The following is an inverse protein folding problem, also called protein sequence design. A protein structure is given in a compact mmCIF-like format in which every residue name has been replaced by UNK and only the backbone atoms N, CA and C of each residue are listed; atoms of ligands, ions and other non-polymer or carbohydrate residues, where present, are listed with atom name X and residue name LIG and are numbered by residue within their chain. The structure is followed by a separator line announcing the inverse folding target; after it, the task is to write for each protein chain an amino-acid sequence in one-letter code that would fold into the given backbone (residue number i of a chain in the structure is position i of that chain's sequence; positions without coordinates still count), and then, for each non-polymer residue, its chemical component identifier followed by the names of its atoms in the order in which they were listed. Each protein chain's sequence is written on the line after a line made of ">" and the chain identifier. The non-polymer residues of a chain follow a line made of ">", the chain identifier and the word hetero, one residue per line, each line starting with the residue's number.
data_IF_768322415800
#
_entry.id   IF_768322415800
#
_cell.length_a   1.000
_cell.length_b   1.000
_cell.length_c   1.000
_cell.angle_alpha   90.00
_cell.angle_beta   90.00
_cell.angle_gamma   90.00
#
_symmetry.space_group_name_H-M   'P 1'
#
loop_
_entity.id
_entity.type
_entity.pdbx_description
1 polymer ?
#
# COMPACT_ATOMS: atom_id res chain seq x y z
N UNK A 1 50.66 6.25 38.79
CA UNK A 1 51.77 5.03 38.96
C UNK A 1 51.16 3.53 38.50
N UNK A 2 52.11 3.28 37.47
CA UNK A 2 52.64 2.04 37.11
C UNK A 2 51.83 1.11 36.66
N UNK A 3 51.88 0.37 35.37
CA UNK A 3 53.14 0.42 34.71
C UNK A 3 52.12 -0.39 33.37
N UNK A 4 52.05 0.11 31.95
CA UNK A 4 51.86 -0.54 30.49
C UNK A 4 53.14 -1.87 30.43
N UNK A 5 52.30 -2.59 29.85
CA UNK A 5 53.27 -4.15 29.64
C UNK A 5 52.66 -4.33 28.11
N UNK A 6 53.42 -4.25 27.06
CA UNK A 6 53.92 -4.28 25.92
C UNK A 6 54.37 -5.82 25.60
N UNK A 7 54.14 -6.85 25.17
CA UNK A 7 55.37 -7.91 24.16
C UNK A 7 54.51 -8.77 23.31
N UNK A 8 55.90 -9.15 22.13
CA UNK A 8 55.53 -8.89 20.72
C UNK A 8 55.04 -9.94 20.12
N UNK A 9 54.51 -10.15 19.09
CA UNK A 9 55.02 -11.20 17.28
C UNK A 9 55.93 -12.50 17.77
N UNK A 10 55.50 -13.87 17.36
CA UNK A 10 56.31 -14.17 16.82
C UNK A 10 55.62 -15.09 15.54
N UNK A 11 56.17 -14.87 14.62
CA UNK A 11 56.33 -15.41 13.10
C UNK A 11 56.95 -16.58 12.95
N UNK A 12 56.46 -17.45 13.01
CA UNK A 12 57.26 -18.80 12.10
C UNK A 12 56.55 -19.24 10.56
N UNK A 13 57.51 -19.24 9.83
CA UNK A 13 57.12 -20.17 8.55
C UNK A 13 57.53 -21.29 8.99
N UNK A 14 57.15 -22.53 8.34
CA UNK A 14 57.62 -23.81 8.22
C UNK A 14 57.30 -24.69 6.67
N UNK A 15 58.29 -24.28 5.44
CA UNK A 15 58.10 -25.25 4.55
C UNK A 15 58.74 -26.26 4.67
N UNK A 16 58.33 -27.32 3.78
CA UNK A 16 58.61 -28.69 3.44
C UNK A 16 57.79 -28.78 1.74
N UNK A 17 58.76 -29.42 1.53
CA UNK A 17 58.82 -29.92 -0.38
C UNK A 17 58.85 -31.32 -0.09
N UNK A 18 57.88 -32.32 -1.24
CA UNK A 18 58.54 -32.97 -2.18
C UNK A 18 57.96 -34.34 -2.66
N UNK A 19 57.66 -34.17 -3.86
CA UNK A 19 58.44 -34.69 -4.75
C UNK A 19 57.97 -36.07 -5.55
N UNK A 20 57.36 -35.82 -6.68
CA UNK A 20 57.94 -37.52 -7.92
C UNK A 20 56.45 -37.47 -8.62
N UNK A 21 56.19 -37.41 -9.78
CA UNK A 21 56.84 -37.26 -10.81
C UNK A 21 56.21 -37.34 -12.21
N UNK A 22 56.67 -37.56 -13.42
CA UNK A 22 56.86 -37.85 -14.65
C UNK A 22 55.00 -37.45 -15.30
N UNK A 23 55.06 -37.38 -17.19
CA UNK A 23 55.84 -37.24 -18.08
C UNK A 23 54.68 -36.41 -18.82
N UNK A 24 55.88 -35.44 -19.66
CA UNK A 24 55.48 -34.80 -21.11
C UNK A 24 54.55 -34.00 -21.75
N UNK A 25 54.50 -33.10 -22.84
CA UNK A 25 54.54 -32.44 -23.59
C UNK A 25 53.53 -31.16 -22.93
N UNK A 26 54.40 -30.08 -24.24
CA UNK A 26 54.23 -28.28 -23.71
C UNK A 26 52.98 -27.89 -24.50
N UNK A 27 52.61 -27.71 -23.46
CA UNK A 27 51.13 -26.71 -23.81
C UNK A 27 51.53 -24.84 -23.45
N UNK A 28 51.37 -23.80 -24.12
CA UNK A 28 51.64 -22.63 -24.07
C UNK A 28 50.74 -21.96 -23.14
N UNK A 29 51.11 -20.89 -22.27
CA UNK A 29 50.61 -20.44 -20.85
C UNK A 29 49.44 -19.97 -20.96
N UNK A 30 48.44 -20.37 -21.03
CA UNK A 30 46.86 -19.44 -20.36
C UNK A 30 47.15 -18.47 -19.32
N UNK A 31 46.65 -18.02 -19.90
CA UNK A 31 46.28 -16.52 -18.80
C UNK A 31 45.45 -17.09 -17.37
N UNK A 32 45.94 -16.36 -15.93
CA UNK A 32 45.04 -16.48 -15.29
C UNK A 32 43.23 -16.27 -14.92
N UNK A 33 42.91 -17.68 -14.82
CA UNK A 33 41.24 -17.33 -14.88
C UNK A 33 40.96 -16.38 -13.44
N UNK A 34 39.98 -15.80 -13.41
CA UNK A 34 39.23 -14.54 -12.67
C UNK A 34 38.38 -15.85 -11.80
N UNK A 35 38.30 -15.10 -10.54
CA UNK A 35 37.08 -16.41 -10.32
C UNK A 35 35.99 -15.62 -10.74
N UNK A 36 34.86 -16.88 -10.99
CA UNK A 36 33.83 -16.52 -11.51
C UNK A 36 32.59 -16.20 -10.08
N UNK A 37 32.37 -14.77 -10.76
CA UNK A 37 31.16 -14.24 -9.89
C UNK A 37 29.77 -15.56 -9.94
N UNK A 38 29.01 -15.66 -8.92
CA UNK A 38 28.03 -16.03 -9.34
C UNK A 38 27.29 -15.96 -10.20
N UNK A 39 26.67 -15.90 -11.13
CA UNK A 39 25.65 -15.62 -12.20
C UNK A 39 24.28 -14.77 -11.68
N UNK A 40 24.21 -13.71 -11.66
CA UNK A 40 22.87 -12.99 -11.50
C UNK A 40 21.86 -13.82 -12.22
N UNK A 41 20.71 -14.29 -11.53
CA UNK A 41 19.20 -14.60 -12.40
C UNK A 41 19.29 -13.45 -13.45
N UNK A 42 19.08 -14.24 -14.68
CA UNK A 42 18.65 -13.15 -15.65
C UNK A 42 17.67 -12.24 -15.35
N UNK A 43 18.10 -11.10 -16.19
CA UNK A 43 17.24 -9.51 -15.76
C UNK A 43 16.00 -10.10 -16.90
N UNK A 44 15.51 -10.54 -16.76
CA UNK A 44 13.62 -9.84 -17.88
C UNK A 44 14.21 -8.11 -17.92
N UNK A 45 14.15 -7.83 -19.13
CA UNK A 45 14.69 -6.54 -19.56
C UNK A 45 13.21 -5.79 -18.97
N UNK A 46 13.56 -4.70 -17.73
CA UNK A 46 12.53 -4.27 -17.40
C UNK A 46 11.95 -2.99 -18.03
N UNK A 47 11.35 -3.26 -19.81
CA UNK A 47 10.93 -2.12 -19.45
C UNK A 47 9.75 -1.51 -19.17
N UNK A 48 9.38 -0.41 -18.45
CA UNK A 48 8.21 -0.04 -18.47
C UNK A 48 7.05 -0.31 -18.56
N UNK A 49 5.68 -1.17 -18.31
CA UNK A 49 5.19 -1.37 -18.44
C UNK A 49 4.10 -0.32 -19.21
N UNK A 50 3.42 -0.72 -20.37
CA UNK A 50 2.74 0.86 -21.06
C UNK A 50 1.35 0.76 -19.77
N UNK A 51 0.69 1.62 -19.89
CA UNK A 51 -0.49 1.65 -18.73
C UNK A 51 -1.68 1.08 -19.89
N UNK A 52 -2.17 -0.01 -18.48
CA UNK A 52 -3.20 -1.09 -18.77
C UNK A 52 -4.29 -0.06 -19.80
N UNK A 53 -5.28 -0.63 -20.59
CA UNK A 53 -6.27 -0.01 -21.78
C UNK A 53 -7.55 0.27 -20.41
N UNK A 54 -7.45 1.02 -19.61
CA UNK A 54 -8.74 1.34 -18.58
C UNK A 54 -8.41 2.54 -17.88
N UNK A 55 -7.73 3.82 -18.42
CA UNK A 55 -7.56 4.81 -17.51
C UNK A 55 -6.75 4.98 -15.85
N UNK A 56 -6.47 3.91 -15.50
CA UNK A 56 -5.51 3.49 -14.26
C UNK A 56 -4.33 4.45 -13.80
N UNK A 57 -3.85 4.69 -15.04
CA UNK A 57 -2.18 4.79 -15.34
C UNK A 57 -1.51 3.58 -14.73
N UNK A 58 -0.29 3.56 -13.69
CA UNK A 58 0.92 2.66 -13.87
C UNK A 58 0.45 2.52 -12.19
N UNK A 59 0.50 0.93 -11.62
CA UNK A 59 0.07 1.00 -10.46
C UNK A 59 1.33 0.25 -9.86
N UNK A 60 1.65 0.17 -8.51
CA UNK A 60 2.48 -0.14 -7.13
C UNK A 60 2.33 -1.10 -6.73
N UNK A 61 2.61 -1.92 -6.13
CA UNK A 61 2.63 -2.65 -5.02
C UNK A 61 3.23 -2.86 -3.64
N UNK A 62 2.89 -2.25 -3.13
CA UNK A 62 3.84 -2.55 -1.70
C UNK A 62 3.43 -3.08 -0.25
N UNK A 63 4.55 -4.02 -0.07
CA UNK A 63 3.71 -4.82 0.83
C UNK A 63 4.74 -5.44 1.69
N UNK A 64 4.72 -5.45 3.48
CA UNK A 64 5.21 -6.15 4.27
C UNK A 64 4.87 -7.33 4.46
N UNK A 65 5.50 -8.39 5.12
CA UNK A 65 5.42 -10.03 5.00
C UNK A 65 6.02 -10.75 5.73
N UNK A 66 5.63 -11.00 7.21
CA UNK A 66 6.46 -12.15 7.77
C UNK A 66 6.33 -13.87 7.67
N UNK A 67 4.94 -13.87 7.34
CA UNK A 67 4.62 -15.50 7.37
C UNK A 67 4.44 -15.74 5.68
N UNK A 68 4.49 -14.76 4.44
CA UNK A 68 4.06 -15.20 3.37
C UNK A 68 2.77 -14.73 3.36
N UNK A 69 1.60 -14.36 3.78
CA UNK A 69 0.43 -14.35 3.62
C UNK A 69 -0.05 -12.88 3.46
N UNK A 70 0.66 -11.81 3.61
CA UNK A 70 0.91 -10.43 2.84
C UNK A 70 1.12 -10.76 1.43
N UNK A 71 2.03 -11.02 1.37
CA UNK A 71 2.88 -11.29 0.22
C UNK A 71 2.26 -12.28 -0.70
N UNK A 72 2.01 -13.53 -0.80
CA UNK A 72 0.27 -14.11 -1.40
C UNK A 72 -0.69 -13.33 -1.75
N UNK A 73 -0.98 -12.35 -1.55
CA UNK A 73 -2.06 -11.89 -1.74
C UNK A 73 -1.36 -10.45 -2.54
N UNK A 74 -0.23 -9.67 -2.35
CA UNK A 74 0.72 -8.94 -3.26
C UNK A 74 0.72 -9.89 -4.40
N UNK A 75 1.25 -10.72 -4.56
CA UNK A 75 1.93 -11.93 -5.82
C UNK A 75 0.42 -11.42 -6.53
N UNK A 76 -0.98 -12.00 -5.80
CA UNK A 76 -2.16 -11.92 -6.63
C UNK A 76 -2.40 -10.66 -7.65
N UNK A 77 -2.34 -9.76 -6.79
CA UNK A 77 -2.46 -8.21 -7.27
C UNK A 77 -1.87 -8.21 -8.43
N UNK A 78 -0.61 -8.40 -8.59
CA UNK A 78 0.69 -7.98 -9.26
C UNK A 78 0.19 -9.09 -10.45
N UNK A 79 -0.42 -10.23 -10.22
CA UNK A 79 -0.99 -10.94 -11.43
C UNK A 79 -1.71 -10.84 -12.16
N UNK A 80 -3.19 -10.04 -11.69
CA UNK A 80 -3.91 -9.87 -12.17
C UNK A 80 -3.68 -8.03 -12.85
N UNK A 81 -3.09 -7.42 -12.34
CA UNK A 81 -2.84 -5.93 -12.87
C UNK A 81 -1.76 -5.64 -14.11
N UNK A 82 -0.23 -6.94 -13.73
CA UNK A 82 0.69 -6.98 -14.05
C UNK A 82 1.62 -5.48 -14.04
N UNK A 83 1.63 -5.29 -12.57
CA UNK A 83 2.14 -3.85 -12.36
C UNK A 83 3.38 -4.51 -11.11
N UNK A 84 4.19 -3.28 -11.11
CA UNK A 84 5.31 -3.39 -10.58
C UNK A 84 4.58 -3.79 -8.70
N UNK A 85 5.98 -4.42 -8.14
CA UNK A 85 5.58 -4.92 -6.70
C UNK A 85 7.30 -4.74 -5.93
N UNK A 86 6.97 -4.24 -4.72
CA UNK A 86 8.08 -4.01 -3.82
C UNK A 86 7.88 -4.61 -2.49
N UNK A 87 8.20 -4.84 -1.59
CA UNK A 87 8.53 -5.65 -0.72
C UNK A 87 9.19 -4.25 0.48
N UNK A 88 8.25 -3.74 1.83
CA UNK A 88 8.97 -3.03 2.28
C UNK A 88 9.81 -3.53 3.62
N UNK A 89 10.77 -3.94 3.39
CA UNK A 89 11.60 -4.12 4.72
C UNK A 89 12.23 -3.18 5.57
N UNK A 90 12.00 -3.80 7.16
CA UNK A 90 12.96 -3.04 8.16
C UNK A 90 14.42 -2.95 7.85
N UNK A 91 14.77 -1.93 8.43
CA UNK A 91 16.47 -1.68 8.20
C UNK A 91 17.16 -2.65 8.62
N UNK A 92 16.52 -3.23 9.48
CA UNK A 92 17.37 -4.17 10.71
C UNK A 92 16.51 -5.42 10.39
N UNK A 93 16.44 -6.24 10.20
CA UNK A 93 15.44 -8.08 9.45
C UNK A 93 15.06 -8.08 10.96
N UNK A 94 13.80 -8.27 11.41
CA UNK A 94 13.26 -9.25 12.24
C UNK A 94 13.59 -10.54 12.89
N UNK A 95 14.00 -10.81 13.89
CA UNK A 95 14.37 -11.83 14.94
C UNK A 95 14.02 -13.25 14.58
N UNK A 96 14.24 -14.52 13.92
CA UNK A 96 13.77 -15.46 13.67
C UNK A 96 12.85 -16.02 14.77
N UNK A 97 13.87 -16.02 16.08
CA UNK A 97 12.51 -16.41 17.19
C UNK A 97 11.29 -15.35 17.20
N UNK A 98 10.07 -16.23 16.99
CA UNK A 98 9.19 -15.58 16.75
C UNK A 98 8.81 -14.60 18.01
N UNK A 99 9.08 -14.99 19.19
CA UNK A 99 8.43 -14.24 20.34
C UNK A 99 9.18 -13.01 20.33
N UNK A 100 10.95 -13.06 20.12
CA UNK A 100 11.52 -11.89 19.71
C UNK A 100 10.89 -11.10 19.07
N UNK A 101 10.60 -11.53 17.98
CA UNK A 101 9.94 -10.50 16.82
C UNK A 101 8.60 -10.18 17.64
N UNK A 102 7.70 -10.91 18.23
CA UNK A 102 6.46 -10.47 18.63
C UNK A 102 6.77 -9.21 19.81
N UNK A 103 8.33 -8.60 20.70
CA UNK A 103 8.43 -8.25 21.49
C UNK A 103 8.92 -7.24 20.99
N UNK A 104 9.78 -6.76 20.05
CA UNK A 104 10.12 -6.07 19.27
C UNK A 104 8.86 -5.08 18.75
N UNK A 105 8.06 -6.32 17.89
CA UNK A 105 7.01 -5.31 17.27
C UNK A 105 6.09 -4.76 17.90
N UNK A 106 5.88 -5.20 19.41
CA UNK A 106 5.29 -3.98 20.74
C UNK A 106 6.00 -2.75 20.65
N UNK A 107 7.56 -3.08 21.14
CA UNK A 107 8.54 -1.89 21.23
C UNK A 107 8.29 -0.97 20.03
N UNK A 108 8.28 -1.60 19.12
CA UNK A 108 8.41 -0.36 17.97
C UNK A 108 6.96 0.64 17.64
N UNK A 109 5.78 -0.41 17.74
CA UNK A 109 4.07 0.41 17.65
C UNK A 109 4.02 0.50 18.98
N UNK A 110 4.51 0.86 20.21
CA UNK A 110 4.81 1.57 21.18
C UNK A 110 5.20 2.90 20.56
N UNK A 111 6.29 3.22 20.40
CA UNK A 111 7.38 4.11 20.30
C UNK A 111 6.75 4.64 18.65
N UNK A 112 6.43 4.43 17.88
CA UNK A 112 5.46 5.13 16.56
C UNK A 112 4.28 5.87 17.07
N UNK A 113 3.17 5.09 18.55
CA UNK A 113 2.64 6.67 19.29
C UNK A 113 3.44 7.56 20.05
N UNK A 114 4.24 7.23 19.98
CA UNK A 114 4.82 8.49 20.15
C UNK A 114 5.93 9.33 19.17
N UNK A 115 5.54 8.92 17.97
CA UNK A 115 6.19 9.81 16.86
C UNK A 115 7.44 9.03 16.04
N UNK A 116 8.09 8.02 17.26
CA UNK A 116 9.45 7.41 16.78
C UNK A 116 9.24 6.42 15.87
N UNK A 117 9.49 6.47 14.05
CA UNK A 117 9.01 5.39 13.42
C UNK A 117 10.76 4.56 13.40
N UNK A 118 10.48 3.67 13.58
CA UNK A 118 11.65 2.32 13.13
C UNK A 118 12.23 2.47 11.91
N UNK A 119 13.48 2.57 11.02
CA UNK A 119 13.94 3.06 9.74
C UNK A 119 13.50 1.66 8.81
N UNK A 120 13.16 2.18 8.06
CA UNK A 120 12.93 0.95 6.51
C UNK A 120 14.33 1.01 5.92
N UNK A 121 14.32 -0.21 5.16
CA UNK A 121 15.45 -0.11 3.61
C UNK A 121 14.50 0.33 2.36
N UNK A 122 13.72 -0.09 2.30
CA UNK A 122 12.82 -0.20 1.17
C UNK A 122 13.15 1.43 0.79
N UNK A 123 13.08 1.96 -0.16
CA UNK A 123 13.21 2.87 -1.18
C UNK A 123 12.25 3.08 -2.68
N UNK A 124 11.54 3.70 -3.12
CA UNK A 124 11.00 3.95 -4.57
C UNK A 124 11.85 5.16 -5.07
N UNK A 125 11.94 4.67 -6.35
CA UNK A 125 12.79 6.03 -6.91
C UNK A 125 11.70 6.91 -7.58
N UNK A 126 11.05 6.49 -7.98
CA UNK A 126 9.76 7.35 -8.94
C UNK A 126 8.49 7.15 -8.30
N UNK A 127 7.97 7.47 -7.67
CA UNK A 127 6.42 7.56 -7.10
C UNK A 127 6.28 8.19 -8.15
N UNK A 128 6.27 9.03 -9.23
CA UNK A 128 5.73 10.10 -9.56
C UNK A 128 5.35 9.08 -10.89
N UNK A 129 5.65 7.88 -11.23
CA UNK A 129 5.30 7.38 -12.32
C UNK A 129 3.76 6.35 -11.81
N UNK A 130 3.47 6.18 -10.60
CA UNK A 130 2.28 5.61 -10.11
C UNK A 130 1.70 6.37 -9.93
N UNK A 131 -0.06 6.22 -10.47
CA UNK A 131 -1.25 6.69 -10.12
C UNK A 131 -1.99 5.97 -8.54
N UNK A 132 -1.66 4.48 -8.78
CA UNK A 132 -2.67 3.94 -7.70
C UNK A 132 -1.58 3.55 -7.10
N UNK A 133 -1.42 3.08 -5.75
CA UNK A 133 -0.27 2.32 -4.93
C UNK A 133 -1.44 1.29 -3.86
N UNK A 134 -1.08 0.32 -4.31
CA UNK A 134 -1.42 -0.75 -3.43
C UNK A 134 -0.58 -0.89 -2.38
N UNK A 135 -1.32 -1.27 -1.03
CA UNK A 135 -0.34 -0.82 0.24
C UNK A 135 -1.04 -2.48 1.41
N UNK A 136 -0.13 -3.44 1.22
CA UNK A 136 -0.32 -4.43 1.99
C UNK A 136 0.34 -4.48 3.41
N UNK A 137 -0.31 -5.36 4.05
CA UNK A 137 0.38 -5.33 6.02
C UNK A 137 -0.51 -6.37 6.43
N UNK A 138 0.45 -6.86 7.58
CA UNK A 138 -0.04 -7.98 8.37
C UNK A 138 -0.87 -6.86 9.64
N UNK A 139 -1.34 -7.70 10.46
CA UNK A 139 -2.56 -6.66 11.46
C UNK A 139 -1.54 -7.73 12.76
N UNK A 140 -0.73 -6.76 12.94
CA UNK A 140 -0.04 -7.04 14.52
C UNK A 140 -0.22 -6.38 15.75
N UNK A 141 -0.88 -7.05 16.86
CA UNK A 141 -1.07 -5.96 18.17
C UNK A 141 -2.69 -5.34 17.58
N UNK A 142 -3.49 -5.39 16.62
CA UNK A 142 -4.70 -4.83 16.19
C UNK A 142 -4.47 -3.09 15.46
N UNK A 143 -2.91 -3.28 15.04
CA UNK A 143 -2.11 -2.25 14.01
C UNK A 143 -1.58 -2.72 13.53
N UNK A 144 -1.78 -1.63 12.18
CA UNK A 144 -0.86 -1.98 10.96
C UNK A 144 0.78 -2.36 11.27
N UNK A 145 1.38 -3.49 10.99
CA UNK A 145 2.16 -3.53 11.24
C UNK A 145 3.57 -2.38 11.29
N UNK A 146 4.42 -2.49 11.65
CA UNK A 146 5.50 -1.20 12.11
C UNK A 146 6.28 -0.74 11.02
N UNK A 147 6.86 -1.69 9.99
CA UNK A 147 7.13 -1.13 8.94
C UNK A 147 6.41 -0.24 7.99
N UNK A 148 5.54 -1.04 7.22
CA UNK A 148 4.37 0.11 6.71
C UNK A 148 4.23 0.84 7.15
N UNK A 149 3.82 1.69 8.88
CA UNK A 149 3.66 2.31 9.35
C UNK A 149 4.58 3.47 8.82
N UNK A 150 5.96 2.77 9.56
CA UNK A 150 7.19 3.53 9.40
C UNK A 150 7.18 4.24 7.58
N UNK A 151 7.32 3.18 6.64
CA UNK A 151 7.48 3.30 5.17
C UNK A 151 6.38 4.86 4.61
N UNK A 152 4.94 4.40 5.13
CA UNK A 152 3.77 5.63 4.74
C UNK A 152 4.08 6.89 5.77
N UNK A 153 4.97 6.90 6.94
CA UNK A 153 5.51 8.03 7.35
C UNK A 153 6.25 8.72 6.65
N UNK A 154 7.49 8.16 6.28
CA UNK A 154 8.55 8.65 5.21
C UNK A 154 8.02 8.95 4.03
N UNK A 155 7.07 8.78 3.21
CA UNK A 155 6.69 8.80 2.16
C UNK A 155 5.57 9.59 1.90
N UNK A 156 4.49 10.08 2.99
CA UNK A 156 3.33 10.60 2.98
C UNK A 156 3.30 11.93 1.78
N UNK A 157 4.07 12.39 1.69
CA UNK A 157 4.84 13.59 0.72
C UNK A 157 4.52 13.45 -0.64
N UNK A 158 5.21 11.85 -0.72
CA UNK A 158 5.29 11.40 -2.27
C UNK A 158 3.46 10.61 -2.74
N UNK A 159 3.54 10.49 -1.24
CA UNK A 159 2.01 9.73 -1.76
C UNK A 159 0.45 10.46 -1.88
N UNK A 160 0.65 11.81 -1.43
CA UNK A 160 -0.23 12.78 -1.36
C UNK A 160 -0.98 13.03 -3.36
N UNK A 161 -2.23 12.94 -2.95
CA UNK A 161 -3.14 13.02 -4.49
C UNK A 161 -3.21 11.82 -5.02
N UNK A 162 -2.47 10.62 -4.43
CA UNK A 162 -2.25 9.10 -5.15
C UNK A 162 -3.19 8.57 -4.64
N UNK A 163 -3.98 7.31 -5.24
CA UNK A 163 -5.10 6.79 -4.77
C UNK A 163 -4.34 5.12 -4.28
N UNK A 164 -4.82 5.64 -2.60
CA UNK A 164 -4.49 4.07 -1.95
C UNK A 164 -5.23 3.12 -1.69
N UNK A 165 -4.88 1.52 -2.76
CA UNK A 165 -5.81 0.64 -2.60
C UNK A 165 -5.12 -0.03 -0.85
N UNK A 166 -5.39 -0.27 0.38
CA UNK A 166 -5.30 -1.31 1.13
C UNK A 166 -5.52 -2.52 1.42
N UNK A 167 -4.83 -3.46 1.53
CA UNK A 167 -5.40 -4.85 1.79
C UNK A 167 -4.21 -5.71 2.84
N UNK A 168 -4.90 -5.86 3.78
CA UNK A 168 -4.20 -6.53 4.91
C UNK A 168 -5.13 -7.98 5.01
N UNK A 169 -3.84 -8.29 6.16
CA UNK A 169 -4.08 -9.83 6.70
C UNK A 169 -3.80 -10.02 7.96
N UNK A 170 -4.76 -10.55 8.70
CA UNK A 170 -4.48 -10.89 10.10
C UNK A 170 -4.73 -12.37 10.38
N UNK A 171 -4.88 -12.81 11.98
CA UNK A 171 -5.59 -14.38 12.20
C UNK A 171 -6.94 -13.89 12.44
N UNK A 172 -7.30 -13.08 12.88
CA UNK A 172 -8.61 -12.69 13.41
C UNK A 172 -8.96 -11.54 13.42
N UNK A 173 -7.87 -10.64 13.82
CA UNK A 173 -8.32 -9.07 14.42
C UNK A 173 -9.08 -8.14 13.22
N UNK A 174 -9.79 -7.32 13.48
CA UNK A 174 -10.62 -6.62 12.52
C UNK A 174 -9.08 -5.06 12.27
N UNK A 175 -9.96 -4.75 10.56
CA UNK A 175 -8.73 -3.97 9.97
C UNK A 175 -8.99 -2.44 10.09
N UNK A 176 -10.30 -1.95 10.99
CA UNK A 176 -10.61 -0.51 11.41
C UNK A 176 -9.43 0.58 11.38
N UNK A 177 -8.98 -0.08 12.89
CA UNK A 177 -7.86 0.52 13.60
C UNK A 177 -6.45 1.08 12.43
N UNK A 178 -5.98 -0.19 11.49
CA UNK A 178 -5.29 -0.29 10.90
C UNK A 178 -5.30 1.08 9.82
N UNK A 179 -6.39 1.01 9.13
CA UNK A 179 -6.90 2.05 7.76
C UNK A 179 -7.19 3.70 8.34
N UNK A 180 -7.69 3.37 9.75
CA UNK A 180 -7.55 4.74 10.34
C UNK A 180 -6.13 5.55 10.48
N UNK A 181 -4.98 4.33 11.10
CA UNK A 181 -3.95 4.63 11.13
C UNK A 181 -3.35 5.20 9.69
N UNK A 182 -3.46 4.24 8.40
CA UNK A 182 -2.77 5.02 7.06
C UNK A 182 -3.10 5.96 6.53
N UNK A 183 -5.09 6.08 7.29
CA UNK A 183 -5.15 7.78 6.62
C UNK A 183 -4.84 8.85 7.44
N UNK A 184 -4.69 8.38 8.52
CA UNK A 184 -3.79 9.32 9.53
C UNK A 184 -2.39 10.02 9.02
N UNK A 185 -1.17 9.20 8.62
CA UNK A 185 -0.44 8.54 8.11
C UNK A 185 -0.01 9.56 6.90
N UNK A 186 -1.09 9.48 5.63
CA UNK A 186 -1.06 9.52 4.67
C UNK A 186 -2.11 10.98 4.32
N UNK A 187 -2.97 12.04 5.14
CA UNK A 187 -3.61 12.66 5.00
C UNK A 187 -4.52 13.21 3.65
N UNK A 188 -3.76 13.36 3.03
CA UNK A 188 -3.26 13.76 1.29
C UNK A 188 -3.86 12.84 0.37
N UNK A 189 -3.51 11.80 0.75
CA UNK A 189 -3.94 10.57 -0.18
C UNK A 189 -5.61 10.29 -0.40
N UNK A 190 -5.67 9.79 -1.74
CA UNK A 190 -7.30 9.07 -1.88
C UNK A 190 -7.23 7.98 -1.78
N UNK A 191 -8.03 7.50 -0.46
CA UNK A 191 -8.06 6.10 0.34
C UNK A 191 -9.60 5.27 -0.36
N UNK A 192 -9.35 4.00 -1.06
CA UNK A 192 -10.40 3.25 -1.67
C UNK A 192 -10.90 2.28 -0.37
N UNK A 193 -11.86 1.36 -1.16
CA UNK A 193 -12.06 0.13 -0.56
C UNK A 193 -10.99 -1.09 -0.04
N UNK A 194 -11.00 -1.42 1.40
CA UNK A 194 -9.86 -2.41 2.02
C UNK A 194 -10.35 -3.72 1.78
N UNK A 195 -9.27 -4.62 0.90
CA UNK A 195 -9.44 -5.91 1.23
C UNK A 195 -8.93 -6.46 2.37
N UNK A 196 -9.85 -7.58 3.02
CA UNK A 196 -9.20 -7.64 4.61
C UNK A 196 -9.39 -9.47 4.27
N UNK A 197 -8.17 -10.14 4.73
CA UNK A 197 -8.31 -11.52 4.60
C UNK A 197 -7.68 -11.57 5.87
N UNK A 198 -8.31 -12.58 7.05
CA UNK A 198 -8.02 -13.60 8.07
C UNK A 198 -7.77 -14.90 7.41
N UNK A 199 -6.96 -15.58 9.02
CA UNK A 199 -6.95 -16.66 8.26
C UNK A 199 -7.95 -18.02 7.38
N UNK A 200 -8.78 -17.86 8.20
CA UNK A 200 -10.16 -18.42 7.47
C UNK A 200 -10.41 -18.19 6.14
N UNK A 201 -9.94 -16.98 5.54
CA UNK A 201 -10.72 -16.88 4.62
C UNK A 201 -9.04 -16.40 3.40
N UNK A 202 -8.04 -17.05 3.62
CA UNK A 202 -6.81 -16.62 3.00
C UNK A 202 -6.46 -18.10 1.92
N UNK A 203 -7.48 -19.00 1.66
CA UNK A 203 -7.53 -19.53 1.00
C UNK A 203 -8.54 -19.22 -0.47
N UNK A 204 -8.80 -18.31 0.00
CA UNK A 204 -9.59 -17.63 -1.28
C UNK A 204 -9.19 -16.70 -1.57
N UNK A 205 -7.63 -16.27 -1.37
CA UNK A 205 -7.09 -15.15 -1.76
C UNK A 205 -7.25 -14.60 -3.80
N UNK A 206 -7.37 -15.76 -4.42
CA UNK A 206 -7.45 -15.27 -5.43
C UNK A 206 -8.73 -14.95 -6.28
N UNK A 207 -9.77 -15.41 -5.59
CA UNK A 207 -11.59 -15.04 -6.19
C UNK A 207 -11.38 -13.17 -5.33
N UNK A 208 -11.17 -13.31 -4.04
CA UNK A 208 -10.96 -12.07 -3.42
C UNK A 208 -10.49 -10.71 -3.56
N UNK A 209 -9.35 -11.31 -4.50
CA UNK A 209 -8.55 -10.38 -4.88
C UNK A 209 -9.26 -9.67 -6.15
N UNK A 210 -9.70 -10.63 -7.26
CA UNK A 210 -10.00 -10.79 -8.31
C UNK A 210 -11.52 -9.67 -8.16
N UNK A 211 -12.64 -10.34 -7.11
CA UNK A 211 -13.97 -9.77 -7.25
C UNK A 211 -13.54 -8.05 -6.36
N UNK A 212 -12.63 -7.75 -5.69
CA UNK A 212 -12.05 -6.15 -5.23
C UNK A 212 -11.97 -5.40 -6.46
N UNK A 213 -10.58 -6.04 -7.10
CA UNK A 213 -10.18 -5.23 -7.61
C UNK A 213 -11.34 -4.90 -8.73
N UNK A 214 -12.42 -5.61 -9.50
CA UNK A 214 -13.55 -5.04 -10.10
C UNK A 214 -14.09 -4.38 -9.27
N UNK A 215 -14.16 -4.22 -7.88
CA UNK A 215 -15.12 -3.28 -8.03
C UNK A 215 -14.22 -1.69 -7.39
N UNK A 216 -13.04 -1.83 -7.71
CA UNK A 216 -11.80 -0.81 -7.53
C UNK A 216 -12.34 -0.05 -9.08
N UNK A 217 -12.59 -1.33 -9.92
CA UNK A 217 -12.64 -0.58 -11.22
C UNK A 217 -14.12 0.23 -11.57
N UNK A 218 -14.78 -0.45 -11.19
CA UNK A 218 -16.53 -0.26 -11.21
C UNK A 218 -16.73 1.63 -10.42
N UNK A 219 -16.16 1.41 -9.67
CA UNK A 219 -16.24 2.54 -8.52
C UNK A 219 -15.44 3.92 -9.79
N UNK A 220 -14.06 3.57 -10.26
CA UNK A 220 -13.55 4.43 -11.35
C UNK A 220 -14.01 4.83 -12.57
N UNK A 221 -14.88 3.64 -13.38
CA UNK A 221 -15.96 4.44 -14.15
C UNK A 221 -16.80 4.87 -14.25
N UNK A 222 -17.70 4.77 -12.43
CA UNK A 222 -18.80 5.52 -11.82
C UNK A 222 -18.13 6.89 -11.56
N UNK A 223 -16.75 6.75 -11.61
CA UNK A 223 -16.19 8.34 -11.52
C UNK A 223 -16.16 9.46 -12.57
N UNK A 224 -15.75 8.77 -13.65
CA UNK A 224 -15.71 9.60 -14.94
C UNK A 224 -17.36 10.29 -15.49
N UNK A 225 -18.10 9.32 -15.09
CA UNK A 225 -19.63 9.82 -15.00
C UNK A 225 -19.53 11.47 -14.01
N UNK A 226 -20.16 12.35 -14.42
CA UNK A 226 -20.23 13.87 -13.72
C UNK A 226 -20.93 13.07 -12.23
N UNK A 227 -19.45 13.10 -11.74
CA UNK A 227 -20.08 13.10 -9.81
C UNK A 227 -21.88 13.22 -9.16
N UNK A 228 -22.34 12.11 -9.43
CA UNK A 228 -24.08 12.30 -8.80
C UNK A 228 -23.38 12.59 -7.69
N UNK A 229 -22.99 13.57 -6.81
CA UNK A 229 -23.04 13.51 -5.53
C UNK A 229 -24.28 13.26 -4.83
N UNK A 230 -24.35 13.01 -3.65
CA UNK A 230 -25.18 12.63 -2.87
C UNK A 230 -25.49 14.06 -2.08
N UNK A 231 -25.09 14.67 -2.50
CA UNK A 231 -24.92 15.99 -2.08
C UNK A 231 -25.84 17.04 -2.43
N UNK A 232 -26.99 17.74 -1.51
CA UNK A 232 -27.87 18.54 -2.58
C UNK A 232 -27.13 20.12 -1.67
N UNK A 233 -27.41 21.13 -2.67
CA UNK A 233 -27.03 22.89 -2.55
C UNK A 233 -28.24 23.18 -2.53
N UNK A 234 -28.37 23.66 -1.06
CA UNK A 234 -29.62 24.68 -1.24
C UNK A 234 -29.69 26.56 -1.07
N UNK A 235 -29.77 27.15 -1.97
CA UNK A 235 -30.13 28.27 -1.35
C UNK A 235 -31.21 29.16 -1.19
N UNK A 236 -30.81 29.60 0.40
CA UNK A 236 -32.28 30.40 0.68
C UNK A 236 -31.67 32.23 1.37
N UNK A 237 -32.43 32.88 0.51
CA UNK A 237 -31.97 34.20 0.57
C UNK A 237 -30.88 34.82 0.57
N UNK A 238 -30.00 34.10 0.07
CA UNK A 238 -28.67 34.38 0.00
C UNK A 238 -27.58 33.42 0.94
N UNK A 239 -27.78 32.55 1.45
CA UNK A 239 -27.18 31.45 2.31
C UNK A 239 -27.31 30.12 1.92
N UNK A 240 -25.85 29.42 1.77
CA UNK A 240 -26.19 27.99 0.88
C UNK A 240 -25.84 26.99 1.84
N UNK A 241 -26.69 26.18 1.82
CA UNK A 241 -26.91 25.17 2.78
C UNK A 241 -26.75 23.53 2.22
N UNK A 242 -25.92 22.99 2.75
CA UNK A 242 -25.42 21.58 1.83
C UNK A 242 -26.24 20.71 2.71
N UNK A 243 -27.25 19.65 2.33
CA UNK A 243 -27.75 18.14 2.67
C UNK A 243 -26.95 17.16 1.85
N UNK A 244 -26.69 16.22 2.61
CA UNK A 244 -26.55 14.36 2.27
C UNK A 244 -27.83 13.83 1.74
N UNK A 245 -28.21 13.29 0.52
CA UNK A 245 -29.47 12.60 -0.15
C UNK A 245 -29.00 11.27 0.44
N UNK A 246 -30.16 10.48 1.11
CA UNK A 246 -29.91 8.88 1.48
C UNK A 246 -30.37 8.97 -0.23
N UNK A 247 -29.82 7.16 -0.44
CA UNK A 247 -29.97 6.68 -1.52
C UNK A 247 -31.44 6.04 -1.44
N UNK A 248 -32.61 6.35 -2.48
CA UNK A 248 -33.29 5.48 -2.68
C UNK A 248 -34.51 6.06 -3.98
N UNK A 249 -35.10 5.84 -4.89
CA UNK A 249 -36.26 6.00 -5.50
C UNK A 249 -36.60 7.56 -5.87
N UNK A 250 -36.62 7.96 -5.05
CA UNK A 250 -36.83 9.62 -4.62
C UNK A 250 -36.04 10.55 -4.58
N UNK A 251 -34.45 10.04 -4.08
CA UNK A 251 -33.78 10.58 -4.26
C UNK A 251 -32.93 10.61 -6.01
N UNK A 252 -33.23 9.45 -6.45
CA UNK A 252 -32.54 9.10 -7.23
C UNK A 252 -33.38 10.33 -8.88
N UNK A 253 -34.88 10.09 -8.72
CA UNK A 253 -35.73 10.98 -9.35
C UNK A 253 -35.12 12.30 -9.46
N UNK A 254 -34.78 13.36 -8.30
CA UNK A 254 -34.51 14.37 -7.69
C UNK A 254 -33.46 14.60 -8.15
N UNK A 255 -32.36 13.86 -8.66
CA UNK A 255 -30.85 14.40 -8.84
C UNK A 255 -31.17 14.15 -10.41
N UNK A 256 -31.99 12.71 -11.14
CA UNK A 256 -32.02 12.92 -12.42
C UNK A 256 -32.42 14.72 -13.30
N UNK A 257 -34.30 15.19 -12.14
CA UNK A 257 -34.10 16.45 -12.16
C UNK A 257 -33.57 18.06 -12.50
N UNK A 258 -32.57 17.72 -11.10
CA UNK A 258 -31.17 18.46 -11.19
C UNK A 258 -30.24 18.81 -11.95
N UNK A 259 -30.34 17.80 -12.92
CA UNK A 259 -29.47 17.42 -13.78
C UNK A 259 -29.22 18.39 -14.87
N UNK A 260 -31.08 18.41 -14.90
CA UNK A 260 -31.54 19.55 -16.19
C UNK A 260 -31.85 20.88 -15.90
N UNK A 261 -30.93 21.13 -14.38
CA UNK A 261 -30.70 22.49 -14.18
C UNK A 261 -31.31 22.74 -12.75
N UNK A 262 -31.12 24.30 -12.10
CA UNK A 262 -31.54 24.24 -10.90
C UNK A 262 -33.13 24.00 -10.51
N UNK A 263 -33.58 24.13 -9.58
CA UNK A 263 -34.90 24.23 -9.21
C UNK A 263 -35.08 25.26 -8.34
N UNK A 264 -35.67 26.48 -8.78
CA UNK A 264 -36.34 27.55 -7.79
C UNK A 264 -37.92 26.97 -7.37
N UNK A 265 -37.71 26.56 -6.25
CA UNK A 265 -39.31 26.76 -5.19
C UNK A 265 -39.69 28.21 -4.63
N UNK A 266 -40.59 28.59 -4.63
CA UNK A 266 -41.15 29.81 -4.00
C UNK A 266 -42.04 29.20 -2.95
N UNK A 267 -41.65 29.40 -1.55
CA UNK A 267 -41.74 29.24 -0.14
C UNK A 267 -43.17 30.19 -0.25
N UNK A 268 -44.12 29.85 1.11
CA UNK A 268 -45.44 30.34 1.61
C UNK A 268 -44.67 29.92 3.10
N UNK A 269 -45.14 31.06 4.11
CA UNK A 269 -44.82 30.91 5.50
C UNK A 269 -46.29 29.99 5.78
N UNK A 270 -45.74 29.12 6.38
CA UNK A 270 -47.19 27.94 7.43
C UNK A 270 -46.68 28.47 8.99
N UNK A 271 -47.60 29.39 9.52
CA UNK A 271 -47.99 29.09 11.16
C UNK A 271 -46.25 30.21 11.39
N UNK A 272 -45.86 30.57 10.50
CA UNK A 272 -44.70 30.61 11.40
C UNK A 272 -43.42 29.92 11.92
N UNK A 273 -43.82 29.02 11.44
CA UNK A 273 -43.04 27.69 11.86
C UNK A 273 -42.08 27.35 11.03
N UNK A 274 -42.97 27.18 9.59
CA UNK A 274 -41.95 26.63 8.65
C UNK A 274 -42.09 27.12 7.19
N UNK A 275 -41.47 26.89 5.81
CA UNK A 275 -41.68 27.74 4.72
C UNK A 275 -41.22 26.51 3.81
N UNK A 276 -43.23 26.15 3.37
CA UNK A 276 -44.16 25.18 2.67
C UNK A 276 -43.66 25.36 0.86
N UNK A 277 -43.16 25.24 0.24
CA UNK A 277 -43.38 25.00 -1.35
C UNK A 277 -43.60 23.83 -2.18
N UNK A 278 -43.97 23.80 -3.36
CA UNK A 278 -44.32 22.94 -4.33
C UNK A 278 -43.25 22.35 -4.68
N UNK A 279 -42.62 21.65 -4.52
CA UNK A 279 -41.11 20.91 -5.70
C UNK A 279 -41.46 21.07 -7.42
N UNK A 280 -42.85 20.71 -7.59
CA UNK A 280 -43.05 21.07 -8.96
C UNK A 280 -42.94 19.97 -10.05
N UNK A 281 -42.58 18.34 -9.38
CA UNK A 281 -42.16 17.27 -9.56
C UNK A 281 -42.65 16.15 -8.78
N UNK A 282 -43.52 15.23 -9.21
CA UNK A 282 -43.74 13.95 -8.36
C UNK A 282 -42.42 13.27 -8.35
N UNK A 283 -42.00 12.50 -7.10
CA UNK A 283 -40.99 11.96 -6.45
C UNK A 283 -41.66 10.61 -6.16
N UNK A 284 -40.85 9.36 -6.94
CA UNK A 284 -41.35 8.03 -6.38
C UNK A 284 -41.79 7.87 -4.83
N UNK A 285 -42.06 6.98 -4.38
CA UNK A 285 -42.71 6.66 -3.42
C UNK A 285 -41.48 5.24 -2.96
#
# INVERSE_FOLDING_TARGET
>A
MKKLLWIPLLLTVLTTAACGGTDDGPFAPGQPSQPETPGKPGGDDDEPAEPLPGGRGRSLVLYCSRTGNTERVARQIRTVLDCDMLEVEPAVPYEDDYNAMLERAQEELAAIRQGDYPAVATYVEHFDDYDTVFVGYPIWYGSMASPMQAFLYAHASELAGKRIALFATSGSSGVSASVGEARSLCPDAEFTEVLHLTQNTLEETEPRVTAWLERLEANDNDSEEPMQTNTLELTVEGSTFTATLEENSSTQALKERLAQGPLSIRMSDYGDMEKVGSLGISLPR
#
